data_IF_399996498454
#
_entry.id   IF_399996498454
#
_cell.length_a   1.000
_cell.length_b   1.000
_cell.length_c   1.000
_cell.angle_alpha   90.00
_cell.angle_beta   90.00
_cell.angle_gamma   90.00
#
_symmetry.space_group_name_H-M   'P 1'
#
loop_
_entity.id
_entity.type
_entity.pdbx_description
1 polymer ?
#
# COMPACT_ATOMS: atom_id res chain seq x y z
N UNK A 1 17.30 -10.32 -9.78
CA UNK A 1 16.06 -10.61 -9.01
C UNK A 1 15.61 -9.18 -8.80
N UNK A 2 14.41 -9.08 -9.52
CA UNK A 2 13.93 -7.22 -9.22
C UNK A 2 12.95 -7.64 -8.69
N UNK A 3 13.12 -7.37 -6.99
CA UNK A 3 11.88 -7.13 -6.07
C UNK A 3 11.11 -6.27 -6.46
N UNK A 4 10.01 -6.77 -6.99
CA UNK A 4 8.99 -5.68 -7.42
C UNK A 4 8.73 -4.54 -5.84
N UNK A 5 9.13 -3.26 -5.74
CA UNK A 5 8.51 -2.09 -4.91
C UNK A 5 7.73 -2.67 -3.81
N UNK A 6 6.64 -3.00 -4.61
CA UNK A 6 4.98 -3.39 -4.10
C UNK A 6 5.63 -4.89 -3.28
N UNK A 7 6.24 -5.93 -3.87
CA UNK A 7 6.47 -7.13 -2.92
C UNK A 7 7.07 -7.19 -1.77
N UNK A 8 8.20 -5.84 -1.47
CA UNK A 8 8.68 -5.78 -0.51
C UNK A 8 7.60 -5.18 1.10
N UNK A 9 6.70 -4.04 -0.08
CA UNK A 9 6.03 -3.42 0.80
C UNK A 9 5.27 -4.22 0.99
N UNK A 10 4.54 -5.17 0.79
CA UNK A 10 3.86 -5.92 1.50
C UNK A 10 4.03 -6.52 2.49
N UNK A 11 5.19 -7.12 2.41
CA UNK A 11 5.87 -8.77 3.46
C UNK A 11 6.16 -7.40 4.66
N UNK A 12 6.79 -6.35 4.68
CA UNK A 12 6.73 -4.93 5.89
C UNK A 12 5.74 -5.08 6.40
N UNK A 13 4.39 -4.97 5.52
CA UNK A 13 3.59 -4.56 5.89
C UNK A 13 2.88 -6.13 6.82
N UNK A 14 3.05 -7.35 6.53
CA UNK A 14 2.48 -8.56 6.73
C UNK A 14 3.59 -8.79 7.84
N UNK A 15 4.44 -8.26 8.57
CA UNK A 15 5.58 -8.26 9.40
C UNK A 15 4.87 -7.91 10.57
N UNK A 16 4.49 -6.11 10.27
CA UNK A 16 4.16 -5.39 11.20
C UNK A 16 2.51 -5.73 11.68
N UNK A 17 1.63 -6.50 11.06
CA UNK A 17 0.01 -6.94 11.32
C UNK A 17 0.48 -7.88 12.02
N UNK A 18 0.88 -8.75 11.72
CA UNK A 18 0.69 -10.07 11.48
C UNK A 18 0.42 -10.69 13.53
N UNK A 19 0.91 -9.98 14.30
CA UNK A 19 1.02 -10.15 15.64
C UNK A 19 -0.60 -9.69 16.37
N UNK A 20 -1.09 -8.62 15.51
CA UNK A 20 -2.40 -7.86 15.61
C UNK A 20 -3.64 -8.86 15.39
N UNK A 21 -3.05 -9.74 14.11
CA UNK A 21 -4.35 -10.40 13.48
C UNK A 21 -4.34 -11.48 13.84
N UNK A 22 -3.24 -12.20 14.54
CA UNK A 22 -3.23 -13.69 15.38
C UNK A 22 -3.68 -13.80 16.46
N UNK A 23 -3.35 -12.32 17.45
CA UNK A 23 -4.03 -12.36 18.49
C UNK A 23 -5.67 -11.72 18.54
N UNK A 24 -5.97 -11.38 17.37
CA UNK A 24 -7.23 -11.26 17.27
C UNK A 24 -7.99 -12.27 16.68
N UNK A 25 -7.27 -13.86 16.61
CA UNK A 25 -8.07 -15.24 15.66
C UNK A 25 -7.43 -15.26 15.01
N UNK A 26 -7.05 -14.36 14.37
CA UNK A 26 -6.90 -14.38 12.55
C UNK A 26 -5.95 -15.67 12.00
N UNK A 27 -6.07 -15.88 10.79
CA UNK A 27 -5.45 -16.86 10.46
C UNK A 27 -4.24 -16.40 9.12
N UNK A 28 -3.03 -16.90 8.70
CA UNK A 28 -2.16 -16.66 7.93
C UNK A 28 -2.76 -15.80 6.68
N UNK A 29 -3.60 -16.11 5.82
CA UNK A 29 -4.45 -15.77 4.98
C UNK A 29 -5.24 -14.60 5.16
N UNK A 30 -5.51 -14.12 6.73
CA UNK A 30 -6.09 -12.82 6.92
C UNK A 30 -5.00 -11.84 6.43
N UNK A 31 -3.67 -12.12 7.59
CA UNK A 31 -2.76 -11.51 7.27
C UNK A 31 -2.50 -11.41 6.02
N UNK A 32 -2.05 -12.20 5.09
CA UNK A 32 -1.85 -12.14 3.80
C UNK A 32 -2.95 -11.09 2.86
N UNK A 33 -4.68 -10.99 3.12
CA UNK A 33 -4.93 -10.04 2.71
C UNK A 33 -5.09 -8.52 2.79
N UNK A 34 -5.22 -8.83 4.33
CA UNK A 34 -4.34 -7.57 5.26
C UNK A 34 -3.89 -6.41 4.63
N UNK A 35 -1.88 -6.81 4.53
CA UNK A 35 -0.82 -6.52 3.94
C UNK A 35 -1.39 -6.08 2.72
N UNK A 36 -2.05 -7.18 1.63
CA UNK A 36 -2.44 -6.87 0.19
C UNK A 36 -2.92 -5.49 0.23
N UNK A 37 -3.77 -5.70 0.76
CA UNK A 37 -4.90 -4.52 0.89
C UNK A 37 -4.24 -3.00 1.52
N UNK A 38 -3.39 -3.16 2.75
CA UNK A 38 -2.83 -2.21 3.05
C UNK A 38 -1.69 -1.72 2.11
N UNK A 39 -0.95 -2.50 1.60
CA UNK A 39 0.18 -1.78 0.40
C UNK A 39 -0.29 -1.19 -0.47
N UNK A 40 -1.36 -1.86 -1.19
CA UNK A 40 -2.03 -1.60 -2.46
C UNK A 40 -3.05 0.20 -2.21
N UNK A 41 -3.61 0.34 -0.76
CA UNK A 41 -3.89 2.09 -0.70
C UNK A 41 -2.81 2.55 -0.22
N UNK A 42 -1.47 2.05 0.27
CA UNK A 42 -0.52 3.44 0.73
C UNK A 42 0.14 3.40 -0.91
N UNK A 43 0.27 2.59 -1.71
CA UNK A 43 0.88 2.75 -3.16
C UNK A 43 -0.17 3.86 -4.16
N UNK A 44 -1.77 3.77 -3.65
CA UNK A 44 -2.82 4.20 -4.46
C UNK A 44 -2.44 5.62 -3.78
N UNK A 45 -2.21 6.00 -2.49
CA UNK A 45 -2.09 7.43 -2.11
C UNK A 45 -0.47 7.91 -2.52
N UNK A 46 0.39 7.23 -2.45
CA UNK A 46 1.89 7.70 -2.95
C UNK A 46 1.61 7.75 -4.81
N UNK A 47 0.84 7.36 -4.91
CA UNK A 47 0.50 7.85 -6.93
C UNK A 47 -0.37 8.56 -6.78
N UNK A 48 -1.43 9.11 -5.96
CA UNK A 48 -2.42 10.29 -5.89
C UNK A 48 -1.56 11.66 -5.73
N UNK A 49 -0.82 11.68 -4.92
CA UNK A 49 -0.22 12.97 -4.81
C UNK A 49 0.63 12.70 -6.04
N UNK A 50 1.11 12.52 -7.33
CA UNK A 50 1.91 12.50 -8.08
C UNK A 50 0.99 13.28 -9.01
N UNK A 51 -0.83 12.84 -9.18
CA UNK A 51 -1.74 13.67 -9.96
C UNK A 51 -2.06 15.20 -9.51
N UNK A 52 -1.66 15.61 -8.46
CA UNK A 52 -1.23 17.20 -7.91
C UNK A 52 -0.71 18.12 -9.21
N UNK A 53 0.67 17.15 -9.63
CA UNK A 53 1.49 18.00 -10.51
C UNK A 53 1.16 18.28 -12.06
N UNK A 54 -0.35 18.06 -12.27
CA UNK A 54 -0.39 18.69 -13.68
C UNK A 54 -0.78 20.33 -13.45
N UNK A 55 -0.03 21.03 -14.40
CA UNK A 55 0.06 22.79 -14.38
C UNK A 55 -0.87 22.98 -14.47
N UNK A 56 -1.92 23.87 -13.95
CA UNK A 56 -3.22 24.08 -13.96
C UNK A 56 -2.73 25.00 -15.60
N UNK A 57 -2.19 25.15 -16.35
CA UNK A 57 -2.35 25.95 -17.36
C UNK A 57 -3.54 27.05 -17.78
N UNK A 58 -3.12 28.13 -16.94
CA UNK A 58 -4.54 28.94 -17.17
C UNK A 58 -4.81 28.97 -18.50
N UNK A 59 -6.03 29.29 -17.79
CA UNK A 59 -6.70 29.27 -19.44
C UNK A 59 -7.18 30.92 -19.18
N UNK A 60 -5.92 31.79 -20.16
CA UNK A 60 -6.17 33.30 -20.06
C UNK A 60 -6.95 33.60 -21.08
N UNK A 61 -8.05 34.49 -20.57
CA UNK A 61 -9.32 35.06 -21.40
C UNK A 61 -8.42 36.60 -21.78
#
# INVERSE_FOLDING_TARGET
>A
MSDEPLSALVDIIKFAVAESVRSAGGSQRDIDRVAVAAAYAAWCWGSAAAFETVPQVCRQT
#
